data_IF_207184013560
#
_entry.id   IF_207184013560
#
_cell.length_a   1.000
_cell.length_b   1.000
_cell.length_c   1.000
_cell.angle_alpha   90.00
_cell.angle_beta   90.00
_cell.angle_gamma   90.00
#
_symmetry.space_group_name_H-M   'P 1'
#
loop_
_entity.id
_entity.type
_entity.pdbx_description
1 polymer ?
#
# COMPACT_ATOMS: atom_id res chain seq x y z
N UNK A 1 46.81 -48.24 -55.80
CA UNK A 1 45.77 -47.11 -56.19
C UNK A 1 44.42 -47.60 -55.41
N UNK A 2 44.98 -47.68 -54.17
CA UNK A 2 44.39 -46.87 -53.37
C UNK A 2 43.59 -45.82 -53.75
N UNK A 3 42.48 -45.64 -52.81
CA UNK A 3 41.07 -45.02 -52.65
C UNK A 3 41.10 -44.71 -51.14
N UNK A 4 41.37 -43.54 -50.60
CA UNK A 4 41.90 -43.06 -49.68
C UNK A 4 39.45 -42.77 -49.20
N UNK A 5 39.40 -43.73 -47.92
CA UNK A 5 38.50 -43.30 -46.91
C UNK A 5 38.64 -41.60 -46.31
N UNK A 6 38.04 -40.53 -47.02
CA UNK A 6 38.22 -39.83 -45.94
C UNK A 6 37.08 -39.72 -44.98
N UNK A 7 37.52 -39.83 -43.76
CA UNK A 7 36.76 -39.56 -42.58
C UNK A 7 36.37 -37.55 -41.88
N UNK A 8 35.72 -36.99 -42.50
CA UNK A 8 35.31 -35.78 -42.31
C UNK A 8 34.69 -35.72 -40.99
N UNK A 9 35.76 -35.38 -40.01
CA UNK A 9 35.30 -35.20 -38.42
C UNK A 9 34.46 -33.88 -38.84
N UNK A 10 33.20 -33.86 -38.30
CA UNK A 10 32.78 -32.30 -38.24
C UNK A 10 32.96 -31.98 -36.32
N UNK A 11 33.67 -31.74 -36.25
CA UNK A 11 33.30 -30.99 -34.91
C UNK A 11 32.69 -30.02 -34.88
N UNK A 12 31.43 -29.91 -34.67
CA UNK A 12 30.75 -28.93 -34.43
C UNK A 12 31.64 -27.86 -32.85
N UNK A 13 31.99 -27.34 -32.59
CA UNK A 13 32.70 -26.71 -31.83
C UNK A 13 31.12 -25.73 -31.00
N UNK A 14 30.04 -26.15 -30.33
CA UNK A 14 29.03 -25.35 -29.83
C UNK A 14 29.85 -24.33 -29.19
N UNK A 15 29.90 -22.85 -28.66
CA UNK A 15 30.00 -21.82 -28.21
C UNK A 15 29.09 -21.40 -27.87
N UNK A 16 28.20 -21.94 -26.96
CA UNK A 16 27.67 -21.73 -25.66
C UNK A 16 28.27 -20.09 -25.45
N UNK A 17 27.74 -19.17 -25.74
CA UNK A 17 28.05 -18.03 -24.48
C UNK A 17 27.56 -17.93 -23.47
N UNK A 18 28.28 -18.52 -22.62
CA UNK A 18 27.75 -19.07 -21.50
C UNK A 18 27.44 -17.75 -21.03
N UNK A 19 26.45 -16.42 -20.99
CA UNK A 19 26.21 -15.40 -20.57
C UNK A 19 26.18 -15.56 -19.08
N UNK A 20 27.22 -15.48 -17.94
CA UNK A 20 27.16 -15.38 -16.66
C UNK A 20 25.52 -15.17 -16.36
N UNK A 21 25.13 -15.77 -15.87
CA UNK A 21 23.14 -15.72 -14.83
C UNK A 21 23.37 -14.94 -14.09
N UNK A 22 23.87 -13.80 -14.05
CA UNK A 22 23.72 -12.55 -13.11
C UNK A 22 22.24 -12.94 -12.73
N UNK A 23 21.97 -12.64 -11.27
CA UNK A 23 20.45 -12.66 -10.80
C UNK A 23 20.38 -10.59 -11.14
N UNK A 24 18.69 -10.60 -11.75
CA UNK A 24 18.56 -9.11 -12.23
C UNK A 24 17.83 -8.53 -11.34
N UNK A 25 17.89 -7.51 -11.16
CA UNK A 25 17.62 -5.98 -10.41
C UNK A 25 17.08 -5.21 -11.19
N UNK A 26 15.61 -4.91 -11.54
CA UNK A 26 14.85 -3.86 -13.01
C UNK A 26 14.78 -2.38 -12.04
N UNK A 27 15.04 -1.56 -12.38
CA UNK A 27 14.26 -0.26 -12.52
C UNK A 27 13.17 -0.40 -12.72
N UNK A 28 12.44 0.01 -11.35
CA UNK A 28 10.96 0.68 -11.63
C UNK A 28 10.65 1.51 -12.04
N UNK A 29 10.38 2.70 -11.69
CA UNK A 29 10.21 3.97 -11.93
C UNK A 29 10.11 3.87 -13.21
N UNK A 30 9.29 4.73 -14.01
CA UNK A 30 9.42 5.23 -15.45
C UNK A 30 8.80 6.28 -15.32
N UNK A 31 9.19 7.43 -16.31
CA UNK A 31 8.22 8.53 -16.74
C UNK A 31 7.76 8.32 -18.51
N UNK A 32 6.38 8.26 -18.31
CA UNK A 32 5.84 8.24 -20.11
C UNK A 32 4.94 9.71 -19.88
N UNK A 33 5.07 9.70 -21.30
CA UNK A 33 3.98 11.11 -21.73
C UNK A 33 2.54 10.80 -21.46
N UNK A 34 2.42 9.49 -21.99
CA UNK A 34 0.78 9.32 -22.16
C UNK A 34 0.31 9.18 -20.40
N UNK A 35 0.82 9.30 -19.80
CA UNK A 35 1.06 9.19 -18.07
C UNK A 35 -0.17 10.70 -17.27
N UNK A 36 -1.38 10.81 -17.21
CA UNK A 36 -2.25 11.74 -16.63
C UNK A 36 -1.44 12.73 -15.91
N UNK A 37 -0.66 11.95 -14.40
CA UNK A 37 -0.15 11.95 -13.29
C UNK A 37 1.44 13.26 -13.52
N UNK A 38 1.94 12.85 -14.61
CA UNK A 38 2.88 13.63 -15.31
C UNK A 38 2.32 14.99 -15.72
N UNK A 39 1.11 15.46 -16.09
CA UNK A 39 0.70 16.86 -16.26
C UNK A 39 0.09 17.33 -15.37
N UNK A 40 0.02 19.26 -15.40
CA UNK A 40 -0.09 20.10 -14.08
C UNK A 40 -2.18 19.80 -13.57
N UNK A 41 -2.77 19.02 -14.40
CA UNK A 41 -4.18 18.94 -14.34
C UNK A 41 -4.64 17.53 -14.29
N UNK A 42 -3.38 16.70 -14.13
CA UNK A 42 -4.15 15.14 -14.05
C UNK A 42 -4.58 14.75 -15.65
N UNK A 43 -4.60 15.41 -16.26
CA UNK A 43 -5.34 15.53 -18.05
C UNK A 43 -3.96 15.33 -19.13
N UNK A 44 -4.18 14.61 -19.62
CA UNK A 44 -3.13 14.35 -21.09
C UNK A 44 -3.52 15.23 -22.18
N UNK A 45 -3.10 15.29 -23.23
CA UNK A 45 -3.16 16.79 -24.24
C UNK A 45 -4.15 15.95 -25.09
N UNK A 46 -5.24 16.66 -25.42
CA UNK A 46 -5.87 16.52 -26.72
C UNK A 46 -5.62 17.11 -27.50
N UNK A 47 -5.78 16.35 -29.05
CA UNK A 47 -5.86 17.02 -30.19
C UNK A 47 -5.81 18.65 -30.56
N UNK A 48 -4.60 18.98 -31.02
CA UNK A 48 -5.34 20.41 -31.11
C UNK A 48 -4.55 21.34 -29.83
N UNK A 49 -4.20 20.74 -28.91
CA UNK A 49 -3.68 21.57 -27.72
C UNK A 49 -2.44 22.17 -27.99
N UNK A 50 -2.26 23.36 -27.25
CA UNK A 50 -0.57 23.41 -26.90
C UNK A 50 -0.23 23.21 -25.82
N UNK A 51 1.26 21.78 -26.07
CA UNK A 51 2.22 21.34 -25.38
C UNK A 51 3.05 22.67 -24.67
N UNK A 52 3.26 22.62 -23.43
CA UNK A 52 4.31 23.54 -22.87
C UNK A 52 4.95 22.59 -22.11
N UNK A 53 6.78 22.26 -22.48
CA UNK A 53 7.66 21.90 -21.12
C UNK A 53 8.28 22.83 -20.25
N UNK A 54 8.02 22.83 -18.75
CA UNK A 54 8.96 23.78 -18.16
C UNK A 54 10.41 23.81 -18.86
N UNK A 55 10.51 25.33 -18.38
CA UNK A 55 11.35 25.58 -19.12
C UNK A 55 13.25 25.05 -18.09
N UNK A 56 13.21 24.24 -16.97
CA UNK A 56 13.95 23.75 -16.53
C UNK A 56 13.04 22.20 -16.29
N UNK A 57 13.20 21.43 -17.71
CA UNK A 57 12.76 20.20 -17.30
C UNK A 57 13.70 19.13 -16.67
N UNK A 58 14.98 19.69 -16.78
CA UNK A 58 16.31 18.55 -16.64
C UNK A 58 15.88 16.90 -16.43
N UNK A 59 14.91 16.34 -17.47
CA UNK A 59 15.03 14.81 -17.52
C UNK A 59 14.75 14.63 -19.45
N UNK A 60 14.98 13.21 -19.53
CA UNK A 60 14.75 12.87 -20.45
C UNK A 60 13.10 12.41 -20.76
N UNK A 61 12.48 12.87 -21.99
CA UNK A 61 10.83 12.43 -21.90
C UNK A 61 10.18 12.14 -23.26
N UNK A 62 10.27 10.88 -23.50
CA UNK A 62 9.68 9.98 -24.95
C UNK A 62 8.58 10.36 -25.40
N UNK A 63 9.18 11.05 -26.22
CA UNK A 63 7.51 11.06 -27.10
C UNK A 63 6.56 9.69 -26.97
N UNK A 64 5.32 10.40 -27.30
CA UNK A 64 4.40 8.89 -28.20
C UNK A 64 4.73 8.14 -29.09
N UNK A 65 4.28 7.36 -29.39
CA UNK A 65 4.54 6.50 -30.38
C UNK A 65 3.46 7.15 -31.22
N UNK A 66 3.22 6.82 -32.61
CA UNK A 66 2.27 7.43 -33.98
C UNK A 66 2.24 9.12 -33.93
N UNK A 67 0.72 9.53 -34.11
CA UNK A 67 0.43 10.44 -34.50
C UNK A 67 0.59 11.44 -33.37
N UNK A 68 1.07 12.76 -33.09
CA UNK A 68 0.74 13.65 -32.00
C UNK A 68 0.25 14.98 -32.66
N UNK A 69 -1.24 15.51 -32.81
CA UNK A 69 -1.76 16.35 -33.13
C UNK A 69 -2.02 17.66 -32.07
N UNK A 70 -1.16 18.76 -32.66
CA UNK A 70 -1.16 20.18 -31.41
C UNK A 70 -1.00 21.46 -32.33
N UNK A 71 -1.35 22.33 -31.59
CA UNK A 71 -0.98 23.45 -32.28
C UNK A 71 0.14 23.85 -32.11
N UNK A 72 0.81 23.84 -31.15
CA UNK A 72 2.50 24.17 -30.64
C UNK A 72 3.20 23.55 -29.92
N UNK A 73 4.00 23.39 -29.92
CA UNK A 73 5.01 22.70 -28.63
C UNK A 73 6.43 23.68 -28.37
N UNK A 74 6.01 24.25 -26.91
CA UNK A 74 7.06 24.92 -26.27
C UNK A 74 7.95 23.86 -25.63
N UNK A 75 9.36 24.06 -25.92
CA UNK A 75 10.52 23.00 -25.35
C UNK A 75 11.29 23.40 -24.63
N UNK A 76 11.61 22.71 -23.56
CA UNK A 76 12.29 23.06 -22.41
C UNK A 76 13.81 23.93 -22.54
N UNK A 77 14.25 24.19 -22.14
CA UNK A 77 15.58 24.84 -22.35
C UNK A 77 16.85 24.32 -21.41
N UNK A 78 16.40 23.30 -20.29
CA UNK A 78 17.16 22.18 -19.92
C UNK A 78 16.36 21.03 -19.99
N UNK A 79 17.56 20.17 -20.54
CA UNK A 79 15.97 18.84 -20.78
C UNK A 79 16.51 17.92 -22.14
N UNK A 80 16.11 16.99 -22.25
CA UNK A 80 15.55 16.86 -23.61
C UNK A 80 14.18 15.57 -24.33
N UNK A 81 14.05 15.79 -25.79
CA UNK A 81 12.65 15.02 -25.88
C UNK A 81 13.25 13.80 -26.93
N UNK A 82 12.95 12.78 -26.82
CA UNK A 82 13.36 11.76 -27.09
C UNK A 82 12.44 10.88 -28.47
N UNK A 83 12.94 11.27 -29.64
CA UNK A 83 11.42 10.41 -30.97
C UNK A 83 11.55 9.25 -31.01
N UNK A 84 10.81 8.48 -30.87
CA UNK A 84 10.53 7.30 -31.32
C UNK A 84 11.15 7.15 -32.96
N UNK A 85 11.89 5.95 -33.23
CA UNK A 85 12.89 6.45 -34.38
C UNK A 85 12.05 6.36 -35.43
N UNK A 86 11.46 5.02 -35.97
CA UNK A 86 10.10 5.04 -37.45
C UNK A 86 8.78 5.45 -36.79
N UNK A 87 8.33 5.38 -35.28
CA UNK A 87 6.52 5.65 -35.45
C UNK A 87 6.09 6.89 -35.31
N UNK A 88 6.68 8.17 -34.71
CA UNK A 88 6.62 9.49 -34.95
C UNK A 88 6.18 9.63 -35.79
N UNK A 89 4.95 10.71 -35.39
CA UNK A 89 4.78 11.68 -36.82
C UNK A 89 4.46 13.47 -36.08
N UNK A 90 4.26 13.87 -35.82
CA UNK A 90 4.06 15.28 -35.47
C UNK A 90 3.36 16.11 -36.90
N UNK A 91 1.90 16.48 -36.04
CA UNK A 91 1.17 17.15 -36.98
C UNK A 91 0.53 18.89 -36.73
N UNK A 92 1.18 19.47 -36.90
CA UNK A 92 1.21 21.06 -36.04
C UNK A 92 -0.29 21.54 -36.76
N UNK A 93 -1.33 21.86 -36.23
CA UNK A 93 -2.86 22.21 -36.52
C UNK A 93 -2.85 23.87 -36.13
N UNK A 94 -3.08 24.37 -36.93
CA UNK A 94 -3.35 26.22 -36.59
C UNK A 94 -5.00 26.14 -36.36
N UNK A 95 -5.35 25.67 -34.75
CA UNK A 95 -6.95 26.06 -34.72
C UNK A 95 -7.32 27.50 -33.81
N UNK A 96 -8.00 27.98 -34.42
CA UNK A 96 -8.76 29.27 -33.94
C UNK A 96 -9.99 28.45 -32.58
N UNK A 97 -9.37 28.94 -31.92
CA UNK A 97 -10.13 28.34 -30.65
C UNK A 97 -10.63 29.55 -29.44
N UNK A 98 -11.49 29.88 -28.72
CA UNK A 98 -12.13 30.28 -27.52
C UNK A 98 -11.06 30.14 -26.58
N UNK A 99 -9.76 30.76 -25.97
CA UNK A 99 -9.48 30.41 -24.86
C UNK A 99 -8.51 29.32 -24.61
N UNK A 100 -7.55 29.33 -24.90
CA UNK A 100 -6.16 28.51 -24.76
C UNK A 100 -6.12 27.42 -24.01
N UNK A 101 -6.63 26.23 -24.17
CA UNK A 101 -6.58 24.97 -23.29
C UNK A 101 -4.70 24.82 -23.47
N UNK A 102 -3.88 24.14 -22.48
CA UNK A 102 -2.39 24.33 -22.39
C UNK A 102 -2.60 23.18 -21.76
N UNK A 103 -1.77 22.44 -22.04
CA UNK A 103 -1.26 21.17 -21.43
C UNK A 103 0.27 21.22 -21.14
N UNK A 104 0.38 21.28 -19.96
CA UNK A 104 1.85 21.91 -19.13
C UNK A 104 1.96 20.61 -18.21
N UNK A 105 3.01 20.32 -18.84
CA UNK A 105 4.17 19.16 -18.44
C UNK A 105 4.73 19.01 -17.16
N UNK A 106 4.65 18.19 -15.81
CA UNK A 106 5.25 18.61 -14.81
C UNK A 106 6.70 18.28 -14.46
N UNK A 107 7.62 18.88 -14.28
CA UNK A 107 9.24 18.49 -13.74
C UNK A 107 9.46 17.35 -13.52
N UNK A 108 9.67 15.86 -13.70
CA UNK A 108 9.79 14.90 -12.82
C UNK A 108 10.70 15.14 -11.85
N UNK A 109 10.22 14.50 -10.36
CA UNK A 109 10.71 14.97 -9.44
C UNK A 109 11.59 13.20 -9.41
N UNK A 110 13.32 13.64 -8.67
CA UNK A 110 14.48 12.39 -8.74
C UNK A 110 14.21 11.16 -7.88
N UNK A 111 14.23 10.48 -8.16
CA UNK A 111 14.19 9.07 -7.17
C UNK A 111 15.44 8.56 -7.09
N UNK A 112 15.74 8.24 -5.65
CA UNK A 112 17.32 7.77 -5.09
C UNK A 112 16.97 5.98 -5.72
N UNK A 113 18.55 5.88 -5.76
CA UNK A 113 19.33 4.72 -6.43
C UNK A 113 19.07 3.61 -5.19
N UNK A 114 19.33 4.23 -3.79
CA UNK A 114 19.60 3.25 -3.07
C UNK A 114 17.55 3.50 -2.03
N UNK A 115 16.74 3.66 -2.80
CA UNK A 115 15.50 3.23 -2.60
C UNK A 115 15.05 2.30 -3.23
N UNK A 116 14.64 0.88 -2.03
CA UNK A 116 14.87 -0.28 -2.09
C UNK A 116 13.72 -0.85 -2.61
N UNK A 117 12.68 0.19 -3.01
CA UNK A 117 10.83 0.16 -3.42
C UNK A 117 11.29 0.52 -4.88
N UNK A 118 12.06 0.72 -5.53
CA UNK A 118 12.56 1.42 -6.82
C UNK A 118 13.51 0.19 -7.66
N UNK A 119 13.29 -0.78 -6.78
CA UNK A 119 14.06 -1.82 -7.57
C UNK A 119 13.21 -3.12 -7.28
N UNK A 120 12.85 -3.84 -9.10
CA UNK A 120 11.91 -5.44 -8.47
C UNK A 120 13.32 -6.54 -8.99
N UNK A 121 13.50 -7.51 -8.19
CA UNK A 121 13.85 -8.39 -8.56
C UNK A 121 13.31 -9.26 -10.13
N UNK A 122 14.01 -9.76 -11.18
CA UNK A 122 13.80 -10.62 -12.01
C UNK A 122 14.02 -11.97 -12.24
N UNK A 123 12.85 -12.75 -12.44
CA UNK A 123 12.82 -14.26 -11.92
C UNK A 123 13.14 -14.31 -13.52
N UNK A 124 14.10 -14.57 -14.31
CA UNK A 124 14.28 -14.92 -15.64
C UNK A 124 13.42 -16.18 -16.01
N UNK A 125 12.97 -17.57 -15.05
CA UNK A 125 12.42 -18.69 -15.41
C UNK A 125 11.04 -18.28 -15.51
N UNK A 126 10.26 -17.47 -15.01
CA UNK A 126 9.26 -17.18 -14.70
C UNK A 126 8.54 -15.73 -15.63
N UNK A 127 10.15 -14.89 -16.20
CA UNK A 127 9.74 -13.81 -16.98
C UNK A 127 9.01 -13.09 -16.02
N UNK A 128 9.17 -13.23 -14.64
CA UNK A 128 8.25 -12.17 -13.89
C UNK A 128 9.16 -11.19 -12.74
N UNK A 129 8.47 -9.71 -12.73
CA UNK A 129 8.82 -8.83 -12.01
C UNK A 129 8.74 -9.55 -10.08
N UNK A 130 9.43 -9.79 -9.39
CA UNK A 130 9.16 -9.99 -8.26
C UNK A 130 9.57 -8.72 -7.42
N UNK A 131 8.15 -8.04 -6.44
CA UNK A 131 8.70 -7.05 -5.45
C UNK A 131 9.40 -7.79 -4.14
N UNK A 132 10.02 -7.11 -3.24
CA UNK A 132 10.89 -7.71 -2.36
C UNK A 132 10.01 -7.74 -1.58
N UNK A 133 9.73 -9.00 -0.75
CA UNK A 133 8.62 -8.96 0.33
C UNK A 133 8.90 -8.61 2.17
N UNK A 134 8.73 -8.59 3.01
CA UNK A 134 9.37 -8.07 4.40
C UNK A 134 10.40 -8.78 4.92
N UNK A 135 10.48 -10.17 4.72
CA UNK A 135 11.47 -10.78 5.22
C UNK A 135 12.84 -10.57 4.09
N UNK A 136 12.85 -9.97 2.79
CA UNK A 136 13.84 -9.49 2.33
C UNK A 136 14.66 -8.54 3.07
N UNK A 137 16.18 -8.44 3.48
CA UNK A 137 16.66 -7.35 3.85
C UNK A 137 16.87 -6.18 3.17
N UNK A 138 16.85 -5.11 3.67
CA UNK A 138 16.80 -3.81 3.07
C UNK A 138 18.04 -3.25 1.93
N UNK A 139 19.28 -4.02 2.40
CA UNK A 139 20.50 -3.98 1.83
C UNK A 139 19.80 -4.88 0.53
N UNK A 140 19.39 -5.86 -0.14
CA UNK A 140 19.06 -7.00 -0.49
C UNK A 140 17.90 -6.40 -1.56
N UNK A 141 17.37 -5.47 -1.30
CA UNK A 141 16.27 -4.58 -1.83
C UNK A 141 16.93 -4.20 -3.38
N UNK A 142 18.14 -3.11 -2.74
CA UNK A 142 18.91 -2.63 -4.36
C UNK A 142 19.49 -3.73 -5.02
N UNK A 143 20.45 -3.40 -5.95
CA UNK A 143 21.14 -4.01 -6.78
C UNK A 143 22.56 -4.50 -6.13
N UNK A 144 22.87 -5.81 -5.87
CA UNK A 144 23.83 -6.55 -4.99
C UNK A 144 24.84 -6.38 -5.67
N UNK A 145 26.68 -6.35 -5.19
CA UNK A 145 27.52 -6.51 -5.70
C UNK A 145 27.76 -7.72 -6.88
N UNK A 146 27.18 -8.53 -6.70
CA UNK A 146 27.26 -9.70 -7.90
C UNK A 146 25.90 -9.61 -8.89
N UNK A 147 24.94 -8.92 -8.96
CA UNK A 147 23.90 -8.64 -9.96
C UNK A 147 23.82 -7.51 -10.97
N UNK A 148 22.68 -7.62 -11.95
CA UNK A 148 23.02 -6.91 -12.74
C UNK A 148 21.93 -6.18 -12.93
N UNK A 149 22.12 -4.90 -12.68
CA UNK A 149 21.23 -3.11 -12.05
C UNK A 149 20.66 -3.16 -14.19
N UNK A 150 19.91 -2.93 -14.09
CA UNK A 150 18.76 -3.23 -14.90
C UNK A 150 17.59 -1.76 -15.49
N UNK A 151 18.01 -0.90 -16.33
CA UNK A 151 17.22 0.17 -16.70
C UNK A 151 16.85 -0.17 -17.71
N UNK A 152 15.68 -0.45 -17.99
CA UNK A 152 14.62 -0.59 -19.76
C UNK A 152 13.91 0.56 -19.90
N UNK A 153 14.07 0.63 -21.48
CA UNK A 153 13.99 1.78 -22.25
C UNK A 153 12.92 1.56 -23.01
N UNK A 154 13.15 0.16 -23.30
CA UNK A 154 11.81 0.21 -24.44
C UNK A 154 10.80 0.20 -23.57
N UNK A 155 10.23 0.15 -22.48
CA UNK A 155 8.74 0.18 -22.12
C UNK A 155 8.80 1.66 -21.54
N UNK A 156 9.19 2.52 -21.65
CA UNK A 156 9.37 3.66 -21.17
C UNK A 156 11.00 4.30 -20.54
N UNK A 157 10.79 5.40 -20.62
CA UNK A 157 11.79 5.92 -20.10
C UNK A 157 12.05 5.98 -18.58
N UNK A 158 13.44 5.38 -17.93
CA UNK A 158 13.54 5.71 -16.67
C UNK A 158 13.05 7.26 -15.97
N UNK A 159 12.24 7.48 -14.74
CA UNK A 159 12.31 8.70 -14.18
C UNK A 159 13.67 8.45 -13.72
N UNK A 160 14.23 10.30 -13.82
CA UNK A 160 15.47 11.15 -12.80
C UNK A 160 15.95 10.22 -11.94
N UNK A 161 17.35 9.50 -11.92
CA UNK A 161 17.54 8.39 -10.52
C UNK A 161 18.68 9.30 -10.27
N UNK A 162 18.69 9.61 -8.84
CA UNK A 162 19.24 10.47 -7.82
C UNK A 162 20.66 9.52 -7.61
N UNK A 163 21.87 9.55 -7.60
CA UNK A 163 22.81 8.57 -7.18
C UNK A 163 23.43 9.34 -6.43
N UNK A 164 22.67 10.42 -5.76
CA UNK A 164 22.86 10.98 -4.30
C UNK A 164 24.84 10.76 -3.96
N UNK A 165 25.50 11.50 -4.38
CA UNK A 165 26.99 11.71 -4.86
C UNK A 165 27.69 10.12 -3.81
N UNK A 166 27.52 9.63 -3.48
CA UNK A 166 28.49 7.98 -3.45
C UNK A 166 29.73 7.73 -3.92
N UNK A 167 30.71 7.90 -2.82
CA UNK A 167 31.93 7.68 -4.03
C UNK A 167 31.77 6.17 -5.01
N UNK A 168 31.21 5.44 -4.54
CA UNK A 168 31.44 3.85 -6.00
C UNK A 168 30.03 3.28 -5.64
N UNK A 169 29.22 2.80 -6.59
CA UNK A 169 28.06 1.53 -6.48
C UNK A 169 28.83 -0.09 -7.44
N UNK A 170 28.97 -0.58 -6.50
CA UNK A 170 29.75 -1.65 -6.45
C UNK A 170 28.38 -2.82 -7.10
N UNK A 171 28.22 -3.00 -8.64
CA UNK A 171 27.44 -3.84 -8.99
C UNK A 171 27.89 -5.07 -10.16
N UNK A 172 27.35 -6.30 -10.64
CA UNK A 172 27.75 -7.39 -11.20
C UNK A 172 27.87 -6.96 -12.51
N UNK A 173 26.99 -6.26 -13.18
CA UNK A 173 26.80 -5.71 -14.29
C UNK A 173 25.31 -4.42 -14.46
N UNK A 174 25.60 -3.50 -15.45
CA UNK A 174 24.61 -2.63 -15.71
C UNK A 174 24.04 -2.53 -17.33
N UNK A 175 23.22 -2.88 -17.25
CA UNK A 175 22.19 -2.65 -18.98
C UNK A 175 21.56 -1.63 -18.97
N UNK A 176 21.41 -0.82 -19.54
CA UNK A 176 20.68 0.70 -19.66
C UNK A 176 20.14 0.26 -21.33
N UNK A 177 19.10 -0.22 -21.51
CA UNK A 177 17.83 -0.34 -23.09
C UNK A 177 19.02 -1.55 -23.52
N UNK A 178 18.85 -1.12 -24.61
CA UNK A 178 19.19 -2.68 -25.17
C UNK A 178 20.96 -1.84 -25.54
N UNK A 179 21.29 -0.95 -25.61
CA UNK A 179 22.47 -0.37 -26.17
C UNK A 179 23.84 -0.55 -25.57
N UNK A 180 23.65 -0.02 -24.35
CA UNK A 180 24.57 -0.02 -23.31
C UNK A 180 24.49 -1.08 -22.11
N UNK A 181 25.70 -1.74 -22.95
CA UNK A 181 25.79 -2.80 -21.24
C UNK A 181 27.44 -2.51 -20.72
N UNK A 182 28.03 -2.95 -19.84
CA UNK A 182 29.23 -3.47 -19.20
C UNK A 182 29.13 -1.91 -18.12
N UNK A 183 29.91 -2.15 -16.74
CA UNK A 183 30.15 -1.01 -16.16
C UNK A 183 30.87 0.31 -16.64
N UNK A 184 32.04 0.00 -17.62
CA UNK A 184 32.77 0.59 -18.02
C UNK A 184 31.57 1.77 -19.10
N UNK A 185 31.16 1.05 -19.82
CA UNK A 185 30.01 1.55 -20.61
C UNK A 185 29.09 2.79 -20.34
N UNK A 186 28.97 2.14 -19.40
CA UNK A 186 27.66 2.47 -18.56
C UNK A 186 28.37 3.86 -17.76
N UNK A 187 29.39 4.12 -16.96
CA UNK A 187 30.19 4.84 -16.44
C UNK A 187 30.49 6.16 -17.48
N UNK A 188 30.76 6.14 -18.67
CA UNK A 188 30.76 6.67 -19.85
C UNK A 188 29.66 7.61 -20.03
N UNK A 189 28.62 6.62 -20.40
CA UNK A 189 27.06 7.13 -20.36
C UNK A 189 26.88 7.76 -19.85
N UNK A 190 27.11 7.88 -18.30
CA UNK A 190 26.52 8.79 -17.53
C UNK A 190 27.00 9.95 -17.34
N UNK A 191 28.32 9.99 -17.28
CA UNK A 191 28.60 11.31 -18.12
C UNK A 191 28.36 12.18 -18.79
N UNK A 192 27.81 11.75 -19.85
CA UNK A 192 27.32 12.62 -21.25
C UNK A 192 26.14 13.50 -20.99
N UNK A 193 25.98 14.27 -21.75
CA UNK A 193 25.03 15.52 -21.30
C UNK A 193 23.75 14.52 -21.34
N UNK A 194 23.39 13.99 -22.04
CA UNK A 194 22.26 12.41 -22.26
C UNK A 194 22.54 11.90 -20.81
N UNK A 195 22.72 11.16 -20.21
CA UNK A 195 23.11 10.45 -19.02
C UNK A 195 23.28 11.46 -18.03
N UNK A 196 23.65 12.81 -17.48
CA UNK A 196 23.07 13.52 -16.70
C UNK A 196 21.68 14.23 -16.45
N UNK A 197 21.10 13.99 -17.72
CA UNK A 197 20.07 14.45 -17.45
C UNK A 197 18.76 12.75 -16.80
N UNK A 198 19.23 12.01 -16.58
CA UNK A 198 18.93 11.03 -15.85
C UNK A 198 19.66 10.42 -14.29
N UNK A 199 20.72 10.72 -14.85
CA UNK A 199 21.48 9.98 -13.29
C UNK A 199 22.03 11.26 -12.74
N UNK A 200 21.95 11.83 -12.09
CA UNK A 200 21.75 13.10 -11.03
C UNK A 200 22.78 12.67 -9.85
N UNK A 201 24.10 13.85 -9.65
CA UNK A 201 24.68 13.33 -8.40
C UNK A 201 25.83 12.68 -8.73
N UNK A 202 26.01 12.57 -10.14
CA UNK A 202 26.84 11.08 -10.63
C UNK A 202 28.27 11.38 -10.96
N UNK A 203 28.08 12.87 -10.89
CA UNK A 203 29.60 13.17 -11.55
C UNK A 203 30.81 12.53 -10.57
N UNK A 204 31.09 12.30 -9.47
CA UNK A 204 31.37 12.04 -8.60
C UNK A 204 31.59 10.53 -7.97
N UNK A 205 30.68 9.76 -8.64
CA UNK A 205 30.33 8.97 -8.38
C UNK A 205 30.77 7.78 -9.33
N UNK A 206 31.79 6.44 -8.70
CA UNK A 206 31.58 5.31 -9.50
C UNK A 206 31.79 4.04 -9.38
N UNK A 207 30.84 3.99 -10.80
CA UNK A 207 30.33 2.77 -11.17
C UNK A 207 31.54 1.77 -10.74
N UNK A 208 31.34 0.54 -10.19
CA UNK A 208 32.48 -0.50 -10.30
C UNK A 208 31.91 -2.13 -10.10
N UNK A 209 32.99 -2.80 -10.67
CA UNK A 209 32.77 -3.73 -10.62
C UNK A 209 32.57 -4.46 -9.32
N UNK A 210 32.15 -5.03 -9.04
CA UNK A 210 32.02 -5.41 -7.89
C UNK A 210 32.80 -6.87 -6.96
N UNK A 211 33.21 -6.48 -5.64
CA UNK A 211 34.29 -7.66 -5.21
C UNK A 211 34.04 -8.77 -5.33
N UNK A 212 32.64 -9.10 -5.10
CA UNK A 212 32.35 -10.97 -5.34
C UNK A 212 31.78 -10.83 -6.52
N UNK A 213 31.65 -12.15 -7.03
CA UNK A 213 31.23 -12.71 -8.32
C UNK A 213 29.91 -13.95 -7.80
N UNK A 214 29.56 -14.29 -6.46
CA UNK A 214 28.90 -15.22 -6.23
C UNK A 214 27.78 -14.63 -4.65
N UNK A 215 26.54 -15.35 -4.94
CA UNK A 215 25.43 -14.70 -4.14
C UNK A 215 25.82 -15.70 -2.81
N UNK A 216 26.24 -16.83 -2.83
CA UNK A 216 26.66 -18.19 -2.48
C UNK A 216 27.68 -17.71 -1.46
N UNK A 217 28.21 -16.75 -1.49
CA UNK A 217 29.93 -16.76 -0.49
C UNK A 217 29.59 -15.30 0.03
N UNK A 218 29.29 -14.03 -0.08
CA UNK A 218 29.20 -12.72 -0.01
C UNK A 218 27.70 -12.10 0.05
N UNK A 219 28.01 -11.16 1.13
CA UNK A 219 27.15 -10.30 1.42
C UNK A 219 26.95 -9.27 0.22
N UNK A 220 25.51 -9.04 -0.16
CA UNK A 220 24.83 -8.18 -1.10
C UNK A 220 26.04 -6.82 -0.84
N UNK A 221 25.65 -6.41 0.28
CA UNK A 221 26.19 -5.43 0.41
C UNK A 221 27.63 -5.29 1.37
N UNK A 222 28.20 -4.10 0.96
CA UNK A 222 29.08 -3.64 2.08
C UNK A 222 28.51 -2.60 2.92
N UNK A 223 29.18 -2.85 4.42
CA UNK A 223 28.67 -2.30 5.52
C UNK A 223 28.10 -0.64 5.36
N UNK A 224 29.73 -0.05 4.91
CA UNK A 224 29.40 1.68 3.98
C UNK A 224 27.96 2.08 3.53
N UNK A 225 27.13 0.77 2.61
CA UNK A 225 25.91 1.37 2.12
C UNK A 225 24.86 1.63 2.90
N UNK A 226 25.01 0.85 3.95
CA UNK A 226 23.93 0.84 5.26
C UNK A 226 23.28 2.32 5.49
N UNK A 227 24.36 3.28 5.32
CA UNK A 227 23.44 4.79 6.21
C UNK A 227 23.05 5.18 4.64
N UNK A 228 23.55 4.73 3.15
CA UNK A 228 22.77 5.26 1.95
C UNK A 228 20.93 4.51 2.22
N UNK A 229 21.07 2.99 1.91
CA UNK A 229 19.84 2.77 1.97
C UNK A 229 18.95 3.07 3.08
N UNK A 230 19.21 3.03 4.26
CA UNK A 230 18.79 3.71 5.22
C UNK A 230 17.94 4.77 5.58
N UNK A 231 18.91 6.07 4.94
CA UNK A 231 18.42 7.19 4.43
C UNK A 231 16.98 7.24 3.53
N UNK A 232 16.95 6.19 2.60
CA UNK A 232 15.74 6.27 2.06
C UNK A 232 14.18 5.12 2.37
N UNK A 233 14.86 4.59 3.59
CA UNK A 233 13.31 3.92 4.26
C UNK A 233 13.04 4.62 5.51
N UNK A 234 11.99 4.05 5.11
CA UNK A 234 10.44 5.07 6.20
C UNK A 234 10.33 3.92 7.59
N UNK A 235 10.37 4.37 8.09
CA UNK A 235 10.52 2.67 9.79
C UNK A 235 9.54 3.04 10.25
N UNK A 236 8.39 2.18 10.12
CA UNK A 236 7.11 2.04 10.51
C UNK A 236 7.44 1.31 12.10
N UNK A 237 6.59 1.83 13.25
CA UNK A 237 6.90 0.90 14.66
C UNK A 237 6.35 -0.20 14.41
N UNK A 238 6.98 -1.15 14.38
CA UNK A 238 6.42 -2.72 14.34
C UNK A 238 5.50 -2.88 15.87
N UNK A 239 4.17 -3.99 15.24
CA UNK A 239 3.27 -4.23 16.06
C UNK A 239 3.62 -5.65 17.21
N UNK A 240 4.66 -5.36 17.66
CA UNK A 240 5.46 -6.39 18.68
C UNK A 240 6.14 -6.13 19.96
N UNK A 241 6.48 -6.71 21.06
CA UNK A 241 6.86 -6.53 22.33
C UNK A 241 8.30 -7.31 21.46
N UNK A 242 9.38 -6.05 22.05
CA UNK A 242 11.07 -6.49 20.88
C UNK A 242 10.75 -6.94 19.72
N UNK A 243 10.81 -5.86 19.46
CA UNK A 243 11.53 -6.30 18.02
C UNK A 243 12.59 -6.43 17.41
N UNK A 244 12.48 -7.77 16.69
CA UNK A 244 14.32 -8.13 16.34
C UNK A 244 14.85 -7.18 14.49
N UNK A 245 15.83 -7.02 14.51
CA UNK A 245 16.66 -6.05 14.01
C UNK A 245 17.45 -7.48 12.94
N UNK A 246 17.07 -7.98 11.98
CA UNK A 246 17.97 -8.62 10.84
C UNK A 246 18.98 -7.89 10.34
N UNK A 247 20.63 -8.43 10.17
CA UNK A 247 21.15 -8.18 9.27
C UNK A 247 21.07 -7.40 7.86
N UNK A 248 21.28 -6.39 7.54
CA UNK A 248 20.81 -5.81 6.12
C UNK A 248 19.51 -5.16 6.29
N UNK A 249 18.82 -5.45 7.20
CA UNK A 249 17.45 -4.41 7.46
C UNK A 249 17.77 -2.89 8.23
N UNK A 250 17.22 -2.08 8.01
CA UNK A 250 17.30 -0.84 8.00
C UNK A 250 16.11 -0.72 9.69
N UNK A 251 15.08 -1.35 9.59
CA UNK A 251 13.85 -0.99 10.36
C UNK A 251 14.04 -2.59 11.28
N UNK A 252 13.38 -2.43 12.91
CA UNK A 252 13.13 -3.74 13.17
C UNK A 252 11.92 -3.88 12.70
N UNK A 253 11.70 -5.29 12.81
CA UNK A 253 10.81 -6.03 12.02
C UNK A 253 9.92 -7.36 13.70
N UNK A 254 8.97 -7.51 13.54
CA UNK A 254 8.13 -8.29 14.14
C UNK A 254 8.53 -9.66 13.32
N UNK A 255 9.02 -10.79 14.16
CA UNK A 255 9.29 -12.56 13.18
C UNK A 255 10.17 -13.06 13.96
N UNK A 256 10.78 -13.94 13.42
CA UNK A 256 11.73 -15.07 14.03
C UNK A 256 13.45 -14.53 12.60
N UNK A 257 14.13 -15.10 13.15
CA UNK A 257 15.82 -15.10 12.21
C UNK A 257 16.39 -16.20 12.82
N UNK A 258 17.00 -16.97 12.35
CA UNK A 258 17.78 -17.93 12.29
C UNK A 258 19.25 -17.71 11.66
N UNK A 259 20.25 -17.99 12.34
CA UNK A 259 22.00 -17.40 12.16
C UNK A 259 22.73 -18.38 12.40
N UNK A 260 23.70 -18.76 11.45
CA UNK A 260 24.83 -19.32 11.33
C UNK A 260 25.89 -18.88 11.17
N UNK A 261 27.24 -19.64 11.40
CA UNK A 261 28.55 -18.87 10.68
C UNK A 261 28.84 -19.93 9.87
N UNK A 262 29.05 -19.79 8.70
CA UNK A 262 29.75 -20.49 7.26
C UNK A 262 30.54 -21.33 7.87
N UNK A 263 31.30 -20.70 8.99
CA UNK A 263 32.83 -21.55 9.21
C UNK A 263 32.62 -22.83 9.49
N UNK A 264 31.13 -22.55 10.67
CA UNK A 264 31.24 -24.10 11.16
C UNK A 264 30.43 -25.19 10.33
N UNK A 265 30.41 -25.33 8.99
CA UNK A 265 29.57 -26.39 8.51
C UNK A 265 30.99 -27.19 7.84
N UNK A 266 30.87 -28.27 8.57
CA UNK A 266 32.24 -29.37 8.42
C UNK A 266 32.16 -29.69 6.90
N UNK A 267 31.64 -28.99 5.19
CA UNK A 267 31.78 -29.66 4.16
C UNK A 267 31.69 -28.41 4.06
N UNK A 268 32.15 -27.91 2.01
CA UNK A 268 31.84 -26.88 1.26
C UNK A 268 30.35 -26.96 1.32
N UNK A 269 29.88 -25.93 1.84
CA UNK A 269 28.34 -25.56 2.32
C UNK A 269 28.01 -24.89 0.90
N UNK A 270 26.89 -25.58 0.17
CA UNK A 270 26.23 -25.36 -0.40
C UNK A 270 24.77 -24.58 -0.18
N UNK A 271 24.65 -23.31 -0.61
CA UNK A 271 23.24 -22.65 -0.17
C UNK A 271 21.91 -22.90 -1.04
N UNK A 272 22.69 -23.54 -2.31
CA UNK A 272 21.18 -23.61 -2.83
C UNK A 272 20.10 -24.94 -2.30
N UNK A 273 21.56 -25.81 -1.79
CA UNK A 273 21.19 -26.93 -1.59
C UNK A 273 20.47 -27.10 -0.47
N UNK A 274 21.03 -25.94 1.07
CA UNK A 274 20.54 -25.79 1.85
C UNK A 274 19.14 -25.33 1.51
N UNK A 275 18.48 -24.16 0.90
CA UNK A 275 17.67 -23.63 0.99
C UNK A 275 16.30 -24.60 -0.23
N UNK A 276 16.84 -25.36 -0.90
CA UNK A 276 15.54 -26.28 -1.51
C UNK A 276 15.16 -27.32 -0.32
N UNK A 277 15.97 -27.96 0.67
CA UNK A 277 15.68 -28.71 1.57
C UNK A 277 15.13 -28.21 2.32
N UNK A 278 14.99 -26.56 3.55
CA UNK A 278 14.71 -25.62 3.80
C UNK A 278 13.16 -25.59 3.17
N UNK A 279 13.01 -25.20 1.55
CA UNK A 279 11.97 -25.03 1.28
C UNK A 279 10.52 -26.41 1.38
N UNK A 280 11.45 -27.53 0.71
CA UNK A 280 10.38 -28.73 1.22
C UNK A 280 10.18 -28.72 2.52
N UNK A 281 10.62 -28.44 3.64
CA UNK A 281 10.47 -28.19 5.18
C UNK A 281 9.43 -28.09 5.57
N UNK A 282 9.35 -26.38 5.25
CA UNK A 282 8.66 -25.08 5.24
C UNK A 282 7.83 -25.75 4.53
N UNK A 283 7.40 -26.25 3.00
CA UNK A 283 5.82 -26.55 2.37
C UNK A 283 5.44 -27.94 2.95
N UNK A 284 5.91 -28.92 3.88
CA UNK A 284 5.59 -29.48 4.86
C UNK A 284 5.01 -29.62 6.36
N UNK A 285 5.82 -27.90 6.51
CA UNK A 285 5.12 -28.02 7.88
C UNK A 285 4.00 -27.72 8.21
N UNK A 286 3.57 -27.75 9.68
CA UNK A 286 2.00 -27.73 10.03
C UNK A 286 1.61 -26.15 9.77
N UNK A 287 2.16 -25.17 9.74
CA UNK A 287 1.70 -24.25 9.31
C UNK A 287 1.92 -23.42 7.86
N UNK A 288 0.85 -22.99 7.36
CA UNK A 288 0.77 -22.94 6.14
C UNK A 288 1.48 -21.79 5.35
N UNK A 289 2.28 -22.59 4.50
CA UNK A 289 3.48 -21.37 3.43
C UNK A 289 2.61 -19.95 3.23
N UNK A 290 1.80 -19.73 2.94
CA UNK A 290 0.56 -18.96 2.53
C UNK A 290 0.85 -17.85 3.78
N UNK A 291 0.61 -18.58 4.88
CA UNK A 291 0.54 -17.07 6.10
C UNK A 291 1.92 -16.43 6.30
N UNK A 292 2.99 -16.88 5.94
CA UNK A 292 4.28 -16.24 6.00
C UNK A 292 5.27 -16.09 4.87
N UNK A 293 6.31 -15.22 5.52
CA UNK A 293 6.75 -14.65 4.02
C UNK A 293 8.38 -15.26 4.57
N UNK A 294 9.72 -15.54 3.92
CA UNK A 294 10.91 -15.73 4.65
C UNK A 294 11.94 -15.31 3.19
N UNK A 295 13.24 -15.21 3.94
CA UNK A 295 14.24 -14.92 2.98
C UNK A 295 15.55 -15.34 3.29
N UNK A 296 16.53 -16.20 2.56
CA UNK A 296 17.65 -16.45 2.89
C UNK A 296 18.38 -16.05 2.41
N UNK A 297 19.79 -15.41 2.67
CA UNK A 297 20.84 -14.72 2.60
C UNK A 297 21.94 -15.42 3.15
N UNK A 298 22.69 -14.56 2.90
CA UNK A 298 24.13 -14.28 3.28
C UNK A 298 24.73 -12.46 3.60
N UNK A 299 25.45 -12.34 4.83
CA UNK A 299 25.45 -11.39 6.00
C UNK A 299 26.80 -11.60 6.59
N UNK A 300 27.06 -10.68 6.52
CA UNK A 300 28.36 -10.39 8.06
C UNK A 300 27.71 -10.35 9.11
N UNK A 301 28.51 -11.11 10.35
CA UNK A 301 28.11 -10.81 11.61
C UNK A 301 29.53 -10.87 12.48
N UNK A 302 30.14 -10.10 13.40
CA UNK A 302 30.99 -9.97 14.07
C UNK A 302 32.46 -10.38 13.23
N UNK A 303 32.44 -10.05 12.14
CA UNK A 303 33.66 -10.43 10.42
C UNK A 303 33.10 -11.80 10.25
N UNK A 304 32.80 -12.96 10.27
CA UNK A 304 32.65 -13.82 9.57
C UNK A 304 31.10 -13.71 8.78
N UNK A 305 31.40 -14.60 7.49
CA UNK A 305 30.37 -14.27 6.84
C UNK A 305 28.82 -15.72 7.47
N UNK A 306 28.10 -15.20 7.68
CA UNK A 306 26.85 -15.95 8.24
C UNK A 306 25.39 -16.25 7.02
N UNK A 307 24.91 -17.50 7.66
CA UNK A 307 23.79 -17.67 6.47
C UNK A 307 22.86 -17.05 7.72
N UNK A 308 21.37 -16.40 7.27
CA UNK A 308 21.10 -15.48 7.92
C UNK A 308 19.50 -16.41 7.41
N UNK A 309 18.46 -16.84 7.91
CA UNK A 309 16.74 -17.08 7.62
C UNK A 309 16.06 -16.29 8.46
N UNK A 310 15.11 -15.44 7.53
CA UNK A 310 14.35 -14.61 8.35
C UNK A 310 12.95 -14.82 7.60
N UNK A 311 12.18 -15.02 8.69
CA UNK A 311 10.82 -15.32 8.30
C UNK A 311 9.96 -14.42 8.85
N UNK A 312 9.07 -13.81 8.33
CA UNK A 312 7.62 -12.87 9.04
C UNK A 312 6.23 -13.58 8.81
N UNK A 313 5.51 -12.91 9.70
CA UNK A 313 4.09 -12.94 9.09
C UNK A 313 3.43 -12.03 7.85
N UNK A 314 2.75 -12.98 7.33
CA UNK A 314 2.00 -12.05 6.30
C UNK A 314 0.97 -11.58 6.84
N UNK A 315 0.94 -9.92 6.58
CA UNK A 315 -0.35 -9.01 7.32
C UNK A 315 0.09 -8.73 8.58
N UNK A 316 -0.55 -9.24 9.39
CA UNK A 316 -0.61 -8.24 10.95
C UNK A 316 0.13 -9.52 11.74
N UNK A 317 1.01 -9.20 12.89
CA UNK A 317 1.77 -9.99 13.49
C UNK A 317 0.53 -10.93 14.36
N UNK A 318 0.67 -12.20 14.22
CA UNK A 318 0.13 -13.33 15.04
C UNK A 318 0.92 -14.73 15.28
N UNK A 319 2.49 -14.26 15.48
CA UNK A 319 3.28 -15.09 16.04
C UNK A 319 3.37 -16.31 14.85
N UNK A 320 2.77 -16.35 13.72
CA UNK A 320 2.91 -17.18 13.28
C UNK A 320 5.07 -17.98 12.76
N UNK A 321 5.43 -16.79 12.18
CA UNK A 321 6.67 -17.29 11.81
C UNK A 321 6.84 -17.72 13.10
N UNK A 322 7.15 -17.29 14.42
CA UNK A 322 7.50 -17.72 15.15
C UNK A 322 7.29 -19.57 15.62
N UNK A 323 5.96 -19.64 15.73
CA UNK A 323 5.98 -21.36 15.33
C UNK A 323 6.08 -21.96 14.08
N UNK A 324 6.24 -21.38 13.17
CA UNK A 324 7.17 -22.15 11.80
C UNK A 324 8.63 -22.00 12.19
N UNK A 325 9.09 -21.46 12.71
CA UNK A 325 10.86 -21.60 13.13
C UNK A 325 10.95 -22.60 13.98
N UNK A 326 10.04 -22.57 15.38
CA UNK A 326 10.37 -23.29 16.24
C UNK A 326 10.04 -25.04 15.42
N UNK A 327 9.25 -25.28 14.50
CA UNK A 327 9.18 -26.47 13.89
C UNK A 327 9.96 -26.96 13.30
N UNK A 328 10.97 -25.98 12.49
CA UNK A 328 11.77 -25.82 12.09
C UNK A 328 13.58 -26.38 13.01
N UNK A 329 13.59 -25.76 14.09
CA UNK A 329 14.50 -26.11 14.85
C UNK A 329 14.81 -27.38 15.17
N UNK A 330 14.27 -28.81 15.11
CA UNK A 330 14.28 -30.05 15.03
C UNK A 330 15.49 -30.00 13.51
N UNK A 331 14.88 -29.71 12.96
CA UNK A 331 15.85 -29.93 11.63
C UNK A 331 17.34 -28.94 11.83
N UNK A 332 17.41 -27.85 12.05
CA UNK A 332 18.66 -27.32 12.31
C UNK A 332 19.46 -28.17 13.08
N UNK A 333 18.89 -28.92 14.37
CA UNK A 333 19.45 -29.32 15.08
C UNK A 333 20.28 -30.34 14.83
N UNK A 334 19.52 -31.07 14.02
CA UNK A 334 20.09 -32.87 12.96
C UNK A 334 20.62 -32.12 12.09
N UNK A 335 20.49 -30.80 11.71
CA UNK A 335 21.85 -30.68 10.43
C UNK A 335 23.25 -30.03 10.98
N UNK A 336 22.59 -29.35 12.21
CA UNK A 336 23.98 -29.02 12.94
C UNK A 336 24.19 -29.29 14.58
N UNK A 337 25.39 -29.54 14.73
CA UNK A 337 25.99 -29.92 16.38
C UNK A 337 25.66 -28.94 16.84
N UNK A 338 26.23 -27.46 17.04
CA UNK A 338 26.25 -26.33 17.49
C UNK A 338 26.53 -24.93 16.81
N UNK A 339 26.81 -23.55 17.13
CA UNK A 339 26.72 -22.75 16.74
C UNK A 339 25.96 -22.08 16.06
N UNK A 340 24.77 -22.21 15.90
CA UNK A 340 23.58 -21.37 15.31
C UNK A 340 22.56 -21.08 15.98
N UNK A 341 22.43 -19.70 16.25
CA UNK A 341 21.20 -18.74 16.84
C UNK A 341 19.73 -18.81 16.15
N UNK A 342 18.95 -18.75 16.66
CA UNK A 342 17.20 -18.25 16.63
C UNK A 342 16.91 -17.63 17.66
N UNK A 343 16.36 -16.23 17.23
CA UNK A 343 15.83 -15.12 17.82
C UNK A 343 14.45 -14.78 17.07
N UNK A 344 13.55 -14.77 18.11
CA UNK A 344 12.39 -14.14 18.05
C UNK A 344 12.07 -12.74 18.35
N UNK A 345 11.00 -12.02 17.89
CA UNK A 345 10.25 -11.22 18.08
C UNK A 345 9.49 -11.58 19.70
N UNK A 346 8.78 -10.67 20.91
CA UNK A 346 7.79 -10.94 21.27
C UNK A 346 6.62 -11.15 21.38
N UNK A 347 5.52 -10.49 21.92
CA UNK A 347 4.18 -11.10 21.95
C UNK A 347 3.54 -10.19 20.91
N UNK A 348 2.77 -9.70 20.08
CA UNK A 348 1.94 -9.16 19.40
C UNK A 348 1.50 -8.11 20.35
N UNK A 349 2.08 -6.54 19.88
CA UNK A 349 1.49 -5.53 21.04
C UNK A 349 1.19 -4.31 20.13
N UNK A 350 -0.16 -3.69 20.00
CA UNK A 350 -0.54 -2.57 18.88
C UNK A 350 -0.16 -1.53 19.96
N UNK A 351 0.77 -0.32 19.33
CA UNK A 351 0.97 0.24 20.25
C UNK A 351 -0.40 1.49 20.28
N UNK A 352 -1.39 1.65 21.35
CA UNK A 352 -2.43 2.53 21.12
C UNK A 352 -2.42 4.14 20.29
N UNK A 353 -2.68 4.54 19.35
CA UNK A 353 -3.13 5.61 19.07
C UNK A 353 -3.53 6.45 19.66
N UNK A 354 -2.62 7.97 19.65
CA UNK A 354 -3.40 8.94 21.05
C UNK A 354 -4.69 8.84 21.50
N UNK A 355 -5.15 8.91 20.14
CA UNK A 355 -6.79 8.88 20.07
C UNK A 355 -7.62 7.94 20.78
N UNK A 356 -7.31 6.75 20.49
CA UNK A 356 -8.08 5.38 21.47
C UNK A 356 -7.84 5.14 22.87
N UNK A 357 -6.70 6.18 23.16
CA UNK A 357 -6.28 6.26 24.53
C UNK A 357 -7.29 7.31 25.45
N UNK A 358 -7.25 8.39 24.41
CA UNK A 358 -8.08 9.54 24.77
C UNK A 358 -9.48 9.38 24.85
N UNK A 359 -10.02 8.46 23.68
CA UNK A 359 -11.55 7.69 23.84
C UNK A 359 -11.64 6.55 24.90
N UNK A 360 -10.59 5.45 25.75
CA UNK A 360 -10.66 5.04 26.32
C UNK A 360 -10.95 5.26 28.08
N UNK A 361 -9.79 6.46 27.78
CA UNK A 361 -10.03 7.37 28.69
C UNK A 361 -11.54 8.40 29.02
N UNK A 362 -11.95 8.35 27.92
CA UNK A 362 -13.39 9.51 28.41
C UNK A 362 -14.96 8.45 28.07
N UNK A 363 -14.24 7.15 28.12
CA UNK A 363 -15.33 6.57 27.93
C UNK A 363 -15.44 6.11 29.68
N UNK A 364 -14.54 5.53 30.09
CA UNK A 364 -14.28 5.15 31.63
C UNK A 364 -14.93 6.16 32.55
N UNK A 365 -14.47 7.21 32.63
CA UNK A 365 -15.08 8.37 33.06
C UNK A 365 -16.76 8.82 32.75
N UNK A 366 -16.96 8.66 31.73
CA UNK A 366 -18.48 8.50 31.85
C UNK A 366 -19.15 7.68 31.89
N UNK A 367 -18.57 6.42 31.74
CA UNK A 367 -19.06 5.01 32.84
C UNK A 367 -19.23 5.27 34.08
N UNK A 368 -17.97 5.66 34.67
CA UNK A 368 -18.02 6.16 36.25
C UNK A 368 -19.12 6.92 36.88
N UNK A 369 -18.82 8.25 36.27
CA UNK A 369 -19.82 9.35 36.13
C UNK A 369 -21.66 9.06 36.51
N UNK A 370 -21.93 8.05 35.31
CA UNK A 370 -23.20 7.42 35.11
C UNK A 370 -23.41 6.60 36.06
N UNK A 371 -22.19 5.36 36.15
CA UNK A 371 -23.04 4.34 37.54
C UNK A 371 -23.05 5.53 38.99
N UNK A 372 -22.13 6.23 39.42
CA UNK A 372 -22.05 7.48 40.46
C UNK A 372 -23.81 7.85 40.43
N UNK A 373 -23.76 8.36 38.85
CA UNK A 373 -25.51 9.52 38.93
C UNK A 373 -26.13 8.24 39.06
N UNK A 374 -26.41 7.17 38.86
CA UNK A 374 -27.45 6.51 39.19
C UNK A 374 -27.81 6.04 40.72
N UNK A 375 -26.68 5.42 40.67
CA UNK A 375 -26.49 5.30 42.47
C UNK A 375 -26.97 6.06 43.20
N UNK A 376 -26.49 7.31 43.32
CA UNK A 376 -26.88 8.80 43.39
C UNK A 376 -28.58 8.92 43.34
N UNK A 377 -28.86 8.62 42.26
CA UNK A 377 -30.42 9.06 41.73
C UNK A 377 -31.12 7.93 42.97
N UNK A 378 -30.58 6.97 42.92
CA UNK A 378 -31.40 5.48 43.55
C UNK A 378 -30.97 5.54 45.38
N UNK A 379 -30.56 6.25 45.64
CA UNK A 379 -30.28 6.26 46.73
C UNK A 379 -30.44 7.44 47.80
N UNK A 380 -30.64 8.81 47.17
CA UNK A 380 -30.64 10.16 47.42
C UNK A 380 -31.88 11.12 46.68
N UNK A 381 -32.25 10.40 45.69
CA UNK A 381 -33.07 10.83 44.69
C UNK A 381 -34.77 10.41 45.14
N UNK A 382 -35.70 10.84 45.91
CA UNK A 382 -36.53 10.82 46.32
C UNK A 382 -37.82 11.50 44.94
N UNK A 383 -37.31 11.96 43.97
CA UNK A 383 -38.34 12.67 42.88
C UNK A 383 -37.95 12.62 41.53
N UNK A 384 -36.92 11.58 41.62
CA UNK A 384 -36.22 11.09 40.12
C UNK A 384 -36.84 9.75 40.21
N UNK A 385 -36.79 9.13 41.04
CA UNK A 385 -37.04 7.57 40.58
C UNK A 385 -38.32 7.76 40.17
N UNK A 386 -39.40 8.00 41.26
CA UNK A 386 -40.67 8.11 41.23
C UNK A 386 -41.51 8.45 39.94
N UNK A 387 -40.66 9.30 39.53
CA UNK A 387 -41.27 10.05 37.92
C UNK A 387 -40.87 8.96 36.84
N UNK A 388 -39.71 8.44 36.87
CA UNK A 388 -39.10 7.04 35.82
C UNK A 388 -39.85 5.89 35.97
N UNK A 389 -40.27 5.90 37.36
CA UNK A 389 -41.32 4.65 37.54
C UNK A 389 -42.58 4.65 36.84
N UNK A 390 -43.26 6.02 37.77
CA UNK A 390 -44.21 6.80 36.79
C UNK A 390 -44.45 6.60 35.71
N UNK A 391 -43.70 7.06 35.05
CA UNK A 391 -43.27 7.49 33.15
C UNK A 391 -43.28 5.52 32.78
N UNK A 392 -42.86 4.74 32.93
CA UNK A 392 -42.56 3.38 32.66
C UNK A 392 -43.82 2.41 32.93
N UNK A 393 -44.48 3.32 34.18
CA UNK A 393 -45.93 2.71 34.56
C UNK A 393 -46.55 2.74 33.98
N UNK A 394 -46.35 3.94 33.44
CA UNK A 394 -47.51 4.91 32.28
C UNK A 394 -47.98 4.37 31.40
N UNK A 395 -47.73 3.00 30.77
CA UNK A 395 -47.95 3.01 29.35
C UNK A 395 -49.67 3.22 28.89
N UNK A 396 -50.38 3.47 30.06
CA UNK A 396 -51.72 3.74 29.89
C UNK A 396 -52.02 5.33 29.22
N UNK A 397 -50.94 5.87 29.15
CA UNK A 397 -51.20 7.80 28.42
C UNK A 397 -51.33 7.74 27.06
N UNK A 398 -51.57 6.64 26.45
CA UNK A 398 -52.55 6.57 25.11
C UNK A 398 -53.90 5.91 25.11
N UNK A 399 -54.50 6.26 26.25
CA UNK A 399 -55.85 5.44 26.21
C UNK A 399 -56.99 6.09 27.66
N UNK A 400 -57.39 7.29 27.24
CA UNK A 400 -57.87 8.19 28.14
C UNK A 400 -58.90 9.06 26.97
N UNK A 401 -60.21 8.43 26.95
CA UNK A 401 -60.84 8.60 25.72
C UNK A 401 -61.60 9.80 25.62
N UNK A 402 -61.38 11.06 24.80
CA UNK A 402 -61.96 12.76 24.67
C UNK A 402 -63.15 12.33 25.23
N UNK A 403 -63.27 13.13 26.14
CA UNK A 403 -64.63 14.26 26.95
C UNK A 403 -64.60 15.39 25.90
N UNK A 404 -65.53 15.37 25.57
CA UNK A 404 -65.94 17.27 24.80
C UNK A 404 -66.78 17.70 25.99
N UNK A 405 -66.34 18.53 26.16
CA UNK A 405 -67.18 19.49 27.00
C UNK A 405 -68.36 20.11 25.95
N UNK A 406 -69.52 19.38 26.28
CA UNK A 406 -71.03 19.96 25.15
C UNK A 406 -71.40 21.12 26.11
N UNK A 407 -71.61 22.48 25.60
CA UNK A 407 -71.47 23.48 25.94
C UNK A 407 -73.52 23.53 25.65
N UNK A 408 -74.35 22.94 26.56
CA UNK A 408 -75.92 23.44 26.64
C UNK A 408 -75.87 25.00 27.68
N UNK A 409 -76.78 25.88 26.41
CA UNK A 409 -77.19 27.18 26.97
C UNK A 409 -78.65 27.01 27.62
N UNK A 410 -78.54 27.45 28.65
CA UNK A 410 -80.32 28.15 29.15
C UNK A 410 -79.90 27.63 31.00
N UNK A 411 -79.92 28.48 31.75
CA UNK A 411 -80.51 28.75 32.76
C UNK A 411 -79.91 29.92 33.57
N UNK A 412 -80.21 31.13 34.07
CA UNK A 412 -79.67 32.14 34.92
C UNK A 412 -80.18 31.75 36.23
N UNK A 413 -79.39 31.72 36.91
CA UNK A 413 -79.39 32.07 38.41
C UNK A 413 -77.85 31.65 39.40
N UNK A 414 -77.56 32.70 39.92
CA UNK A 414 -76.74 32.17 40.91
C UNK A 414 -75.03 31.87 40.47
N UNK A 415 -74.50 32.79 41.05
CA UNK A 415 -72.95 32.32 40.74
C UNK A 415 -72.31 31.47 42.20
N UNK A 416 -71.14 31.10 41.91
CA UNK A 416 -69.90 31.13 42.92
C UNK A 416 -68.92 30.80 42.09
N UNK A 417 -67.74 31.22 42.27
CA UNK A 417 -66.62 30.39 42.56
C UNK A 417 -65.79 29.88 41.30
N UNK A 418 -64.14 30.01 41.40
CA UNK A 418 -63.62 30.55 42.20
C UNK A 418 -62.48 30.97 41.25
N UNK A 419 -61.30 32.22 41.31
CA UNK A 419 -60.62 33.08 41.19
C UNK A 419 -59.13 32.34 41.50
N UNK A 420 -58.45 31.98 40.01
CA UNK A 420 -56.78 32.25 40.49
C UNK A 420 -56.23 33.20 39.63
N UNK A 421 -56.07 34.32 40.05
CA UNK A 421 -55.34 35.53 39.61
C UNK A 421 -53.87 34.95 39.62
N UNK A 422 -52.96 35.04 38.64
CA UNK A 422 -51.49 35.03 38.52
C UNK A 422 -51.47 36.41 38.13
N UNK A 423 -50.15 37.17 38.65
CA UNK A 423 -49.90 38.41 39.03
C UNK A 423 -49.15 39.45 37.50
N UNK A 424 -49.95 40.56 37.22
CA UNK A 424 -49.94 41.75 35.98
C UNK A 424 -48.07 41.88 35.69
N UNK A 425 -48.25 41.52 33.91
CA UNK A 425 -46.83 42.27 33.35
C UNK A 425 -47.68 42.76 32.24
N UNK A 426 -47.58 43.85 31.98
CA UNK A 426 -48.49 44.17 30.97
C UNK A 426 -47.54 44.50 30.17
N UNK A 427 -47.56 44.19 28.82
CA UNK A 427 -47.68 45.45 27.69
C UNK A 427 -47.85 44.00 26.42
N UNK A 428 -49.15 44.16 26.11
CA UNK A 428 -49.40 43.94 24.72
C UNK A 428 -49.70 45.06 23.94
N UNK A 429 -49.23 45.39 22.75
CA UNK A 429 -49.84 46.40 21.63
C UNK A 429 -50.68 46.07 20.84
N UNK A 430 -51.40 46.32 20.38
CA UNK A 430 -52.61 46.28 19.81
C UNK A 430 -52.41 45.62 18.36
N UNK A 431 -53.82 44.75 18.76
CA UNK A 431 -54.68 44.29 17.30
C UNK A 431 -54.71 45.61 16.27
N UNK A 432 -54.25 44.61 14.72
CA UNK A 432 -56.04 45.24 13.97
C UNK A 432 -56.30 44.02 13.06
N UNK A 433 -57.94 43.62 13.40
CA UNK A 433 -58.30 42.37 12.70
C UNK A 433 -59.00 43.40 10.97
N UNK A 434 -58.97 43.04 10.25
CA UNK A 434 -60.11 42.63 9.28
C UNK A 434 -60.03 41.83 8.54
N UNK A 435 -61.12 40.69 8.75
CA UNK A 435 -62.31 40.23 8.66
C UNK A 435 -62.67 39.79 7.00
N UNK A 436 -64.05 38.65 7.32
CA UNK A 436 -64.16 37.85 6.60
C UNK A 436 -65.02 37.93 5.50
N UNK A 437 -64.71 37.36 4.36
CA UNK A 437 -66.03 37.32 3.28
C UNK A 437 -65.99 35.64 2.89
N UNK A 438 -66.66 34.75 3.34
CA UNK A 438 -67.39 33.65 2.84
C UNK A 438 -67.78 33.34 1.28
N UNK A 439 -67.65 32.50 0.07
CA UNK A 439 -68.14 32.39 -0.44
C UNK A 439 -67.57 30.58 -1.04
N UNK A 440 -68.49 29.56 -1.15
CA UNK A 440 -68.27 28.39 -0.92
C UNK A 440 -68.60 28.16 -2.15
N UNK A 441 -67.56 27.52 -3.12
CA UNK A 441 -67.62 26.38 -3.92
C UNK A 441 -67.16 24.92 -4.30
N UNK A 442 -68.02 24.61 -4.96
CA UNK A 442 -67.18 22.68 -4.87
C UNK A 442 -66.64 22.15 -5.91
N UNK A 443 -66.19 21.64 -5.11
CA UNK A 443 -64.55 20.39 -6.00
C UNK A 443 -63.49 20.60 -6.50
N UNK A 444 -62.19 19.58 -5.93
CA UNK A 444 -61.16 19.04 -6.66
C UNK A 444 -60.11 19.69 -5.95
N UNK A 445 -59.56 19.34 -4.92
CA UNK A 445 -57.86 18.93 -4.66
C UNK A 445 -57.44 18.16 -4.00
N UNK A 446 -57.44 16.83 -3.53
CA UNK A 446 -56.92 15.83 -2.97
C UNK A 446 -55.32 15.64 -3.26
N UNK A 447 -54.21 16.69 -3.40
CA UNK A 447 -52.91 16.63 -3.53
C UNK A 447 -52.32 16.38 -2.19
N UNK A 448 -51.33 15.39 -1.45
CA UNK A 448 -50.61 14.51 -1.97
C UNK A 448 -50.52 13.11 -1.10
N UNK A 449 -50.82 12.41 -2.09
CA UNK A 449 -49.96 10.91 -2.14
C UNK A 449 -48.78 10.83 -2.19
N UNK A 450 -47.96 9.57 -1.06
CA UNK A 450 -46.95 9.53 -1.32
C UNK A 450 -46.58 8.28 -0.97
N UNK A 451 -46.39 7.33 -2.44
CA UNK A 451 -47.02 5.86 -2.51
C UNK A 451 -44.88 5.39 -2.82
N UNK A 452 -44.64 4.99 -1.56
CA UNK A 452 -43.67 4.09 -1.28
C UNK A 452 -43.95 2.82 -0.39
N UNK A 453 -44.64 2.75 0.98
CA UNK A 453 -44.88 2.53 1.94
C UNK A 453 -46.50 1.50 2.03
N UNK A 454 -47.31 1.16 1.01
CA UNK A 454 -48.35 0.12 0.90
C UNK A 454 -47.92 -1.12 0.62
N UNK A 455 -47.63 -2.03 1.53
CA UNK A 455 -48.09 -3.36 1.29
C UNK A 455 -48.09 -4.35 2.85
N UNK A 456 -49.06 -4.47 3.04
CA UNK A 456 -49.73 -5.59 4.56
C UNK A 456 -48.80 -6.39 4.49
N UNK A 457 -48.80 -6.43 5.76
CA UNK A 457 -48.14 -7.83 6.28
C UNK A 457 -49.74 -8.55 6.85
N UNK A 458 -49.78 -9.46 6.25
CA UNK A 458 -50.91 -10.74 6.22
C UNK A 458 -50.87 -11.63 7.53
N UNK A 459 -51.43 -11.73 8.66
CA UNK A 459 -51.13 -12.47 9.70
C UNK A 459 -51.30 -13.83 9.33
N UNK A 460 -50.60 -15.00 10.04
CA UNK A 460 -50.50 -16.68 9.88
C UNK A 460 -50.25 -16.90 11.03
N UNK A 461 -51.34 -17.58 12.02
CA UNK A 461 -51.58 -18.27 12.53
C UNK A 461 -51.35 -19.61 12.58
N UNK A 462 -51.00 -21.12 13.37
CA UNK A 462 -50.01 -21.95 13.53
C UNK A 462 -50.86 -23.20 12.97
N UNK A 463 -50.33 -24.30 12.64
CA UNK A 463 -50.50 -25.48 12.75
C UNK A 463 -49.80 -26.67 11.56
N UNK A 464 -48.76 -27.74 12.27
CA UNK A 464 -48.74 -28.84 11.15
C UNK A 464 -48.59 -29.24 10.33
N UNK A 465 -47.52 -29.74 9.17
CA UNK A 465 -46.98 -31.35 9.07
C UNK A 465 -45.93 -31.12 8.35
N UNK A 466 -45.03 -31.40 8.59
CA UNK A 466 -44.44 -32.93 7.89
C UNK A 466 -43.40 -33.16 6.48
N UNK A 467 -41.71 -33.39 7.04
CA UNK A 467 -41.29 -34.48 6.14
C UNK A 467 -41.21 -34.00 4.35
N UNK A 468 -39.97 -33.79 4.44
CA UNK A 468 -39.16 -34.88 3.52
C UNK A 468 -37.90 -34.48 2.96
N UNK A 469 -36.92 -35.33 3.21
CA UNK A 469 -35.72 -35.23 2.95
C UNK A 469 -35.40 -35.44 1.00
N UNK A 470 -34.51 -34.57 0.88
CA UNK A 470 -33.46 -35.18 -0.17
C UNK A 470 -32.16 -34.76 -0.17
N UNK A 471 -31.07 -35.64 -0.04
CA UNK A 471 -29.48 -35.86 -0.31
C UNK A 471 -29.18 -35.30 -1.66
N UNK A 472 -28.49 -34.68 -1.72
CA UNK A 472 -27.29 -34.60 -3.07
C UNK A 472 -25.91 -35.16 -2.65
N UNK A 473 -25.36 -35.46 -3.72
CA UNK A 473 -24.33 -36.68 -3.96
C UNK A 473 -22.92 -36.02 -3.59
N UNK A 474 -21.74 -36.26 -3.94
CA UNK A 474 -20.50 -36.45 -3.61
C UNK A 474 -19.88 -36.48 -5.54
N UNK A 475 -19.95 -35.77 -6.02
CA UNK A 475 -18.30 -36.45 -7.48
C UNK A 475 -16.98 -36.17 -7.01
#
# INVERSE_FOLDING_TARGET
MEASVGASVVTIVLLFAAHPIWATKIWHPSLHFMDPSNWAHSDIPFPGQTIVFPRKLNALVGLPEGILTTSSIILPQQGALLLPDHTFSLNIVSVEIPAIAVAVFKAPGRTPYYAGNNWASYDEVRAHRQLPNDAVPHSERVPCQYEAAVFEVDKGIPKPVDMQYHESIEVGNVRFGGTIEGVENFQSFILSELGQFMFYNAEDTLIRQGKCTNAEKCPCQEERQMDAICSNTDCVTPHCLSPIRPSGHCCPICGSMFRMNMASFPRAFNLQSFTDKLSRKITSAEVEDVDVEYHVGIDRWAGANVIQLIIVDKGEYGERSIRMMNSLQPFFEKQFSSGFHITHAGQPHTPFEGGQLLGFVLFTMIAVSAFFSVLYAYHYDDTLFPRLRAAIRNRQFFTTPFVFARFDPNSEADGLSVDVNFGSGIQAVDEERADAVAIVDAENATSFNNPMYEKSAHKVDPAAEAFDDVELRIK
#
